data_IF_114145967029
#
_entry.id   IF_114145967029
#
_cell.length_a   1.000
_cell.length_b   1.000
_cell.length_c   1.000
_cell.angle_alpha   90.00
_cell.angle_beta   90.00
_cell.angle_gamma   90.00
#
_symmetry.space_group_name_H-M   'P 1'
#
loop_
_entity.id
_entity.type
_entity.pdbx_description
1 polymer ?
#
# COMPACT_ATOMS: atom_id res chain seq x y z
N UNK A 1 7.31 42.32 40.11
CA UNK A 1 8.14 42.02 38.89
C UNK A 1 7.54 40.31 39.10
N UNK A 2 6.24 40.29 38.29
CA UNK A 2 6.37 40.66 36.87
C UNK A 2 7.55 40.02 35.98
N UNK A 3 7.58 38.86 35.07
CA UNK A 3 6.57 38.55 34.08
C UNK A 3 6.22 37.06 33.68
N UNK A 4 4.72 36.60 33.67
CA UNK A 4 4.48 35.50 33.29
C UNK A 4 5.17 35.27 31.84
N UNK A 5 5.27 34.42 31.81
CA UNK A 5 5.64 33.68 30.12
C UNK A 5 5.04 32.54 29.95
N UNK A 6 3.99 32.31 28.97
CA UNK A 6 2.79 31.64 28.67
C UNK A 6 3.37 30.69 27.47
N UNK A 7 4.02 29.23 27.70
CA UNK A 7 4.30 28.89 27.05
C UNK A 7 2.89 28.25 25.62
N UNK A 8 2.95 28.95 24.80
CA UNK A 8 2.02 28.15 23.52
C UNK A 8 2.57 27.53 22.73
N UNK A 9 2.12 25.90 22.97
CA UNK A 9 2.32 24.73 22.18
C UNK A 9 1.07 24.98 21.04
N UNK A 10 1.71 25.31 19.90
CA UNK A 10 0.91 25.46 19.11
C UNK A 10 0.78 24.33 18.22
N UNK A 11 -0.09 23.28 18.77
CA UNK A 11 -0.75 22.74 18.19
C UNK A 11 -1.35 23.17 16.99
N UNK A 12 -0.61 22.69 15.66
CA UNK A 12 -1.40 23.17 14.74
C UNK A 12 -2.65 21.40 14.18
N UNK A 13 -3.68 22.24 14.13
CA UNK A 13 -4.82 21.19 13.78
C UNK A 13 -4.25 20.68 12.58
N UNK A 14 -3.81 19.73 12.76
CA UNK A 14 -4.33 19.06 11.17
C UNK A 14 -5.77 18.85 10.53
N UNK A 15 -5.56 19.56 9.33
CA UNK A 15 -7.04 19.83 8.64
C UNK A 15 -7.40 18.59 8.97
N UNK A 16 -8.82 18.90 9.32
CA UNK A 16 -10.15 17.73 9.45
C UNK A 16 -10.10 17.57 8.09
N UNK A 17 -10.11 16.09 8.37
CA UNK A 17 -10.64 15.34 6.97
C UNK A 17 -11.93 15.45 6.86
N UNK A 18 -11.95 16.61 5.46
CA UNK A 18 -13.52 16.64 5.32
C UNK A 18 -13.70 15.32 4.62
N UNK A 19 -15.00 14.76 5.49
CA UNK A 19 -15.41 13.11 5.41
C UNK A 19 -16.15 13.72 4.01
N UNK A 20 -15.40 13.13 2.69
CA UNK A 20 -15.86 12.89 1.55
C UNK A 20 -16.79 11.53 1.14
N UNK A 21 -17.96 12.17 0.98
CA UNK A 21 -19.29 10.89 1.48
C UNK A 21 -19.05 10.10 0.90
N UNK A 22 -18.69 8.52 1.88
CA UNK A 22 -19.15 7.40 1.40
C UNK A 22 -20.77 7.71 0.88
N UNK A 23 -20.78 7.83 0.19
CA UNK A 23 -22.60 7.99 -1.01
C UNK A 23 -23.30 6.77 -0.61
N UNK A 24 -24.12 6.41 0.74
CA UNK A 24 -24.71 5.65 0.28
C UNK A 24 -26.35 6.14 0.97
N UNK A 25 -26.76 7.04 -0.19
CA UNK A 25 -28.27 7.12 -0.25
C UNK A 25 -28.65 6.22 -1.43
N UNK A 26 -29.93 5.79 -1.26
CA UNK A 26 -30.93 5.17 -1.99
C UNK A 26 -31.81 5.77 -2.58
N UNK A 27 -31.51 6.90 -2.70
CA UNK A 27 -32.58 8.22 -3.30
C UNK A 27 -31.68 8.54 -4.78
N UNK A 28 -30.30 8.56 -5.13
CA UNK A 28 -29.76 8.97 -6.21
C UNK A 28 -29.60 7.81 -6.85
N UNK A 29 -30.44 6.68 -7.23
CA UNK A 29 -31.26 5.13 -7.92
C UNK A 29 -31.25 6.10 -9.02
N UNK A 30 -32.52 7.05 -9.30
CA UNK A 30 -32.63 7.11 -10.75
C UNK A 30 -32.51 7.96 -11.16
N UNK A 31 -31.70 9.18 -11.00
CA UNK A 31 -31.08 10.03 -11.90
C UNK A 31 -29.41 10.09 -11.99
N UNK A 32 -28.81 9.16 -12.14
CA UNK A 32 -27.76 8.74 -12.42
C UNK A 32 -27.34 7.86 -13.06
N UNK A 33 -28.53 7.97 -14.50
CA UNK A 33 -28.32 7.17 -16.16
C UNK A 33 -27.62 8.31 -16.64
N UNK A 34 -27.16 9.26 -16.43
CA UNK A 34 -26.79 10.14 -17.62
C UNK A 34 -25.87 11.51 -17.58
N UNK A 35 -25.23 11.15 -16.58
CA UNK A 35 -23.54 11.98 -16.09
C UNK A 35 -22.45 11.33 -16.41
N UNK A 36 -21.87 11.26 -17.43
CA UNK A 36 -20.77 10.93 -17.43
C UNK A 36 -19.32 11.37 -16.46
N UNK A 37 -19.88 11.57 -15.37
CA UNK A 37 -18.45 11.91 -15.01
C UNK A 37 -19.36 10.90 -13.29
N UNK A 38 -20.44 10.11 -13.29
CA UNK A 38 -20.96 9.84 -12.20
C UNK A 38 -20.93 8.23 -12.59
N UNK A 39 -20.50 7.80 -13.70
CA UNK A 39 -19.89 6.41 -14.47
C UNK A 39 -18.80 6.03 -14.55
N UNK A 40 -18.12 6.95 -14.52
CA UNK A 40 -16.64 7.41 -14.94
C UNK A 40 -16.31 6.47 -13.60
N UNK A 41 -15.80 5.29 -13.43
CA UNK A 41 -14.98 4.59 -12.55
C UNK A 41 -13.98 5.89 -12.08
N UNK A 42 -13.85 6.05 -11.27
CA UNK A 42 -13.02 7.21 -10.86
C UNK A 42 -11.57 6.62 -10.48
N UNK A 43 -10.88 6.74 -11.50
CA UNK A 43 -9.38 6.21 -11.73
C UNK A 43 -8.75 7.03 -11.24
N UNK A 44 -7.15 6.38 -11.12
CA UNK A 44 -6.35 6.88 -10.34
C UNK A 44 -5.18 7.64 -11.20
N UNK A 45 -5.63 7.56 -12.55
CA UNK A 45 -4.85 8.25 -13.78
C UNK A 45 -5.58 9.43 -13.87
N UNK A 46 -6.52 10.13 -13.25
CA UNK A 46 -7.01 10.96 -13.17
C UNK A 46 -7.01 11.61 -11.84
N UNK A 47 -7.28 10.60 -10.87
CA UNK A 47 -7.09 11.46 -9.67
C UNK A 47 -6.60 10.08 -8.49
N UNK A 48 -5.31 10.22 -8.49
CA UNK A 48 -4.28 9.39 -7.79
C UNK A 48 -4.22 9.66 -6.18
N UNK A 49 -5.27 10.24 -5.81
CA UNK A 49 -5.64 10.86 -4.39
C UNK A 49 -6.02 8.92 -3.95
N UNK A 50 -7.13 8.91 -5.13
CA UNK A 50 -7.92 7.41 -4.44
C UNK A 50 -7.29 6.05 -4.10
N UNK A 51 -5.71 5.76 -4.46
CA UNK A 51 -4.93 5.27 -3.92
C UNK A 51 -4.47 5.02 -2.43
N UNK A 52 -4.33 6.79 -2.32
CA UNK A 52 -4.33 6.79 -0.38
C UNK A 52 -5.27 6.37 0.14
N UNK A 53 -6.51 6.63 -0.39
CA UNK A 53 -8.30 6.22 0.61
C UNK A 53 -7.52 4.94 1.23
N UNK A 54 -8.51 4.98 2.44
CA UNK A 54 -8.04 3.45 2.99
C UNK A 54 -8.92 2.78 2.73
N UNK A 55 -8.85 1.51 2.98
CA UNK A 55 -9.32 0.06 2.15
C UNK A 55 -8.60 0.12 0.62
N UNK A 56 -8.42 1.13 0.07
CA UNK A 56 -7.54 1.05 -1.58
C UNK A 56 -6.29 -0.28 -0.92
N UNK A 57 -6.17 -0.75 -2.71
CA UNK A 57 -5.33 -1.84 -2.28
C UNK A 57 -4.04 -1.47 -3.01
N UNK A 58 -3.48 -0.04 -2.52
CA UNK A 58 -1.97 0.52 -2.37
C UNK A 58 -2.15 1.72 -2.96
N UNK A 59 -0.93 2.67 -2.64
CA UNK A 59 -0.64 3.83 -3.02
C UNK A 59 -0.14 4.08 -4.47
N UNK A 60 -0.22 3.03 -5.15
CA UNK A 60 0.65 3.60 -6.37
C UNK A 60 -0.39 3.38 -7.19
N UNK A 61 -0.32 3.91 -8.45
CA UNK A 61 -1.91 3.56 -9.45
C UNK A 61 -0.70 2.93 -10.61
N UNK A 62 -1.00 1.99 -11.21
CA UNK A 62 -0.08 1.10 -12.53
C UNK A 62 -1.77 0.59 -13.54
N UNK A 63 -1.83 1.24 -14.63
CA UNK A 63 -2.96 0.79 -15.40
C UNK A 63 -4.53 1.29 -14.83
N UNK A 64 -4.67 2.49 -14.24
CA UNK A 64 -6.11 2.55 -13.78
C UNK A 64 -6.38 1.84 -12.75
N UNK A 65 -5.62 0.90 -11.91
CA UNK A 65 -5.62 0.60 -10.67
C UNK A 65 -4.60 0.79 -9.39
N UNK A 66 -5.30 1.27 -8.40
CA UNK A 66 -4.31 1.13 -7.31
C UNK A 66 -3.98 -0.21 -6.39
N UNK A 67 -2.46 -0.17 -6.57
CA UNK A 67 -1.72 -1.20 -6.38
C UNK A 67 -0.52 -1.07 -5.05
N UNK A 68 -0.32 -1.54 -4.27
CA UNK A 68 1.02 -1.30 -3.06
C UNK A 68 2.48 -2.24 -4.42
N UNK A 69 2.81 -1.26 -4.83
CA UNK A 69 4.30 -2.12 -5.44
C UNK A 69 5.42 -2.58 -4.72
N UNK A 70 5.39 -2.28 -3.13
CA UNK A 70 5.96 -2.95 -1.97
C UNK A 70 5.61 -4.44 -1.80
N UNK A 71 4.67 -4.81 -2.46
CA UNK A 71 3.97 -6.20 -2.01
C UNK A 71 3.51 -6.60 -3.60
N UNK A 72 2.70 -6.54 -4.03
CA UNK A 72 2.52 -6.78 -5.65
C UNK A 72 3.54 -7.72 -6.38
N UNK A 73 3.44 -8.57 -6.83
CA UNK A 73 4.15 -9.49 -7.23
C UNK A 73 4.13 -8.97 -9.26
N UNK A 74 3.21 -8.42 -9.43
CA UNK A 74 3.14 -8.26 -11.11
C UNK A 74 3.46 -6.71 -11.02
N UNK A 75 3.76 -5.65 -9.78
CA UNK A 75 4.22 -4.22 -10.30
C UNK A 75 5.47 -3.81 -8.73
N UNK A 76 6.13 -4.87 -8.80
CA UNK A 76 7.03 -4.79 -7.77
C UNK A 76 8.18 -3.87 -7.59
N UNK A 77 8.27 -2.99 -7.08
CA UNK A 77 8.77 -1.70 -6.63
C UNK A 77 8.71 -0.65 -8.31
N UNK A 78 7.95 -1.17 -8.88
CA UNK A 78 7.51 -0.36 -10.13
C UNK A 78 6.43 -0.98 -10.71
N UNK A 79 5.23 -0.10 -11.35
CA UNK A 79 4.44 -0.49 -12.55
C UNK A 79 4.93 -1.79 -13.72
N UNK A 80 4.04 -2.67 -13.61
CA UNK A 80 4.37 -3.44 -14.70
C UNK A 80 5.50 -4.53 -14.58
N UNK A 81 6.79 -4.20 -13.33
CA UNK A 81 7.42 -4.93 -12.88
C UNK A 81 7.38 -6.54 -12.28
N UNK A 82 7.04 -7.35 -13.26
CA UNK A 82 7.05 -8.30 -12.31
C UNK A 82 7.85 -9.34 -12.18
N UNK A 83 7.63 -10.11 -11.15
CA UNK A 83 8.74 -11.06 -10.32
C UNK A 83 8.75 -12.68 -11.50
N UNK A 84 9.87 -13.19 -11.45
CA UNK A 84 9.68 -14.65 -11.42
C UNK A 84 9.02 -15.35 -10.40
N UNK A 85 8.94 -16.36 -11.65
CA UNK A 85 8.02 -17.87 -10.55
C UNK A 85 7.71 -17.68 -9.37
N UNK A 86 9.04 -18.29 -9.14
CA UNK A 86 9.74 -18.62 -8.24
C UNK A 86 10.01 -17.30 -6.98
N UNK A 87 10.14 -16.22 -7.22
CA UNK A 87 10.19 -14.74 -6.58
C UNK A 87 8.83 -14.42 -5.90
N UNK A 88 8.67 -13.89 -4.76
CA UNK A 88 7.97 -12.94 -4.25
C UNK A 88 8.38 -11.09 -4.00
N UNK A 89 7.06 -9.86 -3.98
CA UNK A 89 7.79 -9.05 -4.05
C UNK A 89 8.00 -8.48 -2.39
N UNK A 90 9.09 -8.62 -1.78
CA UNK A 90 9.49 -8.09 -0.78
C UNK A 90 10.06 -6.18 -0.48
N UNK A 91 9.40 -5.90 -0.25
CA UNK A 91 9.94 -4.26 0.04
C UNK A 91 10.36 -4.09 -1.36
N UNK A 92 9.44 -4.25 -2.28
CA UNK A 92 9.64 -3.86 -3.97
C UNK A 92 11.01 -4.35 -4.19
N UNK A 93 11.34 -5.57 -3.82
CA UNK A 93 12.57 -5.86 -4.34
C UNK A 93 12.00 -7.62 -4.87
N UNK A 94 12.32 -8.02 -5.96
CA UNK A 94 11.65 -9.43 -6.33
C UNK A 94 13.03 -10.49 -5.41
N UNK A 95 12.26 -11.11 -4.89
CA UNK A 95 13.01 -12.01 -3.61
C UNK A 95 12.68 -13.42 -3.43
N UNK A 96 13.71 -14.36 -3.91
CA UNK A 96 13.20 -16.00 -3.66
C UNK A 96 13.43 -16.43 -2.28
N UNK A 97 11.86 -16.78 -1.80
CA UNK A 97 12.12 -16.70 -0.23
C UNK A 97 12.45 -18.26 -0.31
N UNK A 98 12.23 -19.09 -1.12
CA UNK A 98 13.12 -20.53 -0.57
C UNK A 98 14.13 -20.53 -0.61
N UNK A 99 15.22 -19.78 -0.69
CA UNK A 99 16.76 -19.80 -0.39
C UNK A 99 17.10 -18.50 0.04
N UNK A 100 16.61 -17.17 0.23
CA UNK A 100 17.08 -16.18 0.30
C UNK A 100 16.91 -16.25 2.32
N UNK A 101 17.97 -16.20 3.02
CA UNK A 101 18.30 -16.39 4.38
C UNK A 101 17.61 -14.92 5.34
N UNK A 102 17.27 -14.16 4.63
CA UNK A 102 16.89 -12.63 4.75
C UNK A 102 14.91 -12.92 4.74
N UNK A 103 14.65 -13.68 3.97
CA UNK A 103 12.87 -13.72 3.27
C UNK A 103 12.77 -15.07 3.59
N UNK A 104 13.38 -16.33 4.26
CA UNK A 104 12.84 -17.52 4.22
C UNK A 104 11.76 -18.01 4.54
N UNK A 105 11.21 -18.48 3.59
CA UNK A 105 9.50 -18.80 3.63
C UNK A 105 8.45 -17.45 3.16
N UNK A 106 8.69 -16.34 3.38
CA UNK A 106 8.03 -15.46 2.99
C UNK A 106 8.92 -14.11 3.50
N UNK A 107 8.62 -13.13 3.27
CA UNK A 107 9.35 -11.57 3.53
C UNK A 107 9.41 -11.25 4.80
N UNK A 108 10.67 -11.08 5.01
CA UNK A 108 10.94 -10.56 6.50
C UNK A 108 11.33 -11.16 7.67
N UNK A 109 11.55 -12.75 7.05
CA UNK A 109 11.89 -13.79 7.90
C UNK A 109 13.10 -14.24 7.75
N UNK A 110 14.11 -14.26 8.58
CA UNK A 110 15.32 -13.96 8.68
C UNK A 110 15.68 -14.88 9.66
N UNK A 111 16.83 -16.46 8.86
CA UNK A 111 17.13 -17.35 9.79
C UNK A 111 18.02 -17.03 10.48
N UNK A 112 18.50 -17.55 12.29
CA UNK A 112 19.06 -17.65 12.71
C UNK A 112 20.49 -17.14 12.30
N UNK A 113 21.70 -17.05 12.77
CA UNK A 113 22.79 -16.51 12.45
C UNK A 113 23.83 -17.74 11.98
N UNK A 114 24.10 -18.29 10.80
CA UNK A 114 24.89 -19.32 10.62
C UNK A 114 23.87 -20.27 9.91
N UNK A 115 22.60 -19.83 10.06
CA UNK A 115 21.77 -20.88 9.31
C UNK A 115 21.11 -20.72 8.15
N UNK A 116 21.53 -21.66 6.98
CA UNK A 116 21.05 -21.60 5.85
C UNK A 116 19.58 -21.53 5.48
N UNK A 117 18.93 -20.83 4.65
CA UNK A 117 17.70 -20.95 3.91
C UNK A 117 17.79 -22.44 2.83
N UNK A 118 16.84 -23.01 3.10
CA UNK A 118 16.59 -24.20 1.82
C UNK A 118 14.74 -24.73 1.36
N UNK A 119 13.91 -24.70 0.53
CA UNK A 119 13.28 -24.93 -0.23
C UNK A 119 11.91 -24.16 1.10
N UNK A 120 12.55 -22.70 1.86
CA UNK A 120 11.61 -21.98 2.17
C UNK A 120 11.60 -22.69 3.86
N UNK A 121 12.71 -22.91 4.08
CA UNK A 121 12.32 -23.49 6.09
C UNK A 121 14.30 -23.11 5.95
N UNK A 122 14.24 -22.23 7.23
CA UNK A 122 15.45 -21.85 8.07
C UNK A 122 16.08 -23.66 8.66
N UNK A 123 17.58 -23.86 8.08
CA UNK A 123 18.15 -25.19 8.67
C UNK A 123 18.15 -24.58 10.13
N UNK A 124 18.15 -25.56 10.68
CA UNK A 124 18.57 -25.85 12.12
C UNK A 124 19.79 -26.68 12.54
N UNK A 125 20.40 -27.40 11.66
CA UNK A 125 21.78 -27.77 11.34
C UNK A 125 22.82 -26.61 10.60
N UNK A 126 23.74 -26.54 11.79
CA UNK A 126 24.59 -25.48 10.92
C UNK A 126 26.18 -26.44 10.82
#
# INVERSE_FOLDING_TARGET
>A
MAFAISVYSNETPLPESEDHPYSNNNILRRFLADDPRTTATVACDKYPRVCRAKGSSGPNCCKKKCVDVSTDKLNCGKCGSKCNYSQMCCQGKCVNTSVNAKHCGRCNNSCKKGSSCAYGMCSYAN
#
